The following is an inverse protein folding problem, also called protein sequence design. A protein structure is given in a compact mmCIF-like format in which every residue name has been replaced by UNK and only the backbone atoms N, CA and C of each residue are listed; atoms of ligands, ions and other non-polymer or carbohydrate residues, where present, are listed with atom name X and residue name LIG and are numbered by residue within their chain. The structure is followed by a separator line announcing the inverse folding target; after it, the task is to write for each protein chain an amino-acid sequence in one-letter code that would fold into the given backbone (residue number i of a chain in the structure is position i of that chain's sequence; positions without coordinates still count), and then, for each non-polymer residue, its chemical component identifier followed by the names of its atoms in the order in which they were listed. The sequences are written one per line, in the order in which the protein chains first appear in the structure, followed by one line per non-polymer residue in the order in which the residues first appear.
data_IF_176369475780
#
_entry.id   IF_176369475780
#
_cell.length_a   1.000
_cell.length_b   1.000
_cell.length_c   1.000
_cell.angle_alpha   90.00
_cell.angle_beta   90.00
_cell.angle_gamma   90.00
#
_symmetry.space_group_name_H-M   'P 1'
#
loop_
_entity.id
_entity.type
_entity.pdbx_description
1 polymer ?
#
# COMPACT_ATOMS: atom_id res chain seq x y z
N UNK A 1 4.54 21.51 -31.73
CA UNK A 1 3.98 20.85 -30.86
C UNK A 1 4.47 19.68 -29.65
N UNK A 2 5.03 20.02 -28.41
CA UNK A 2 5.97 18.71 -27.65
C UNK A 2 4.99 17.78 -27.04
N UNK A 3 5.17 16.74 -27.59
CA UNK A 3 4.26 15.31 -27.09
C UNK A 3 4.65 14.95 -25.21
N UNK A 4 3.87 15.27 -25.12
CA UNK A 4 4.19 15.14 -23.31
C UNK A 4 3.94 13.84 -23.42
N UNK A 5 4.77 13.19 -23.02
CA UNK A 5 4.66 11.54 -22.54
C UNK A 5 4.18 11.67 -21.42
N UNK A 6 2.68 11.74 -21.04
CA UNK A 6 2.03 10.76 -20.13
C UNK A 6 2.33 9.81 -19.52
N UNK A 7 3.82 9.43 -19.02
CA UNK A 7 3.94 8.22 -18.47
C UNK A 7 2.36 7.78 -17.87
N UNK A 8 1.63 7.31 -18.67
CA UNK A 8 0.68 6.33 -18.07
C UNK A 8 1.10 5.07 -17.04
N UNK A 9 1.47 5.64 -15.90
CA UNK A 9 1.27 4.38 -14.75
C UNK A 9 0.03 3.49 -15.31
N UNK A 10 0.77 2.14 -15.30
CA UNK A 10 0.02 1.30 -15.53
C UNK A 10 -1.07 0.95 -14.43
N UNK A 11 -2.53 1.48 -14.80
CA UNK A 11 -3.69 1.43 -14.24
C UNK A 11 -3.78 -0.10 -13.77
N UNK A 12 -2.99 -0.52 -12.90
CA UNK A 12 -2.57 -1.57 -11.86
C UNK A 12 -3.12 -1.64 -10.43
N UNK A 13 -4.49 -2.69 -10.67
CA UNK A 13 -4.68 -3.19 -9.22
C UNK A 13 -4.18 -3.57 -8.38
N UNK A 14 -4.16 -3.17 -7.36
CA UNK A 14 -2.82 -3.67 -6.51
C UNK A 14 -3.72 -5.54 -6.33
N UNK A 15 -2.17 -5.89 -6.27
CA UNK A 15 -2.22 -7.67 -6.15
C UNK A 15 -1.74 -7.91 -4.80
N UNK A 16 -2.84 -9.33 -4.53
CA UNK A 16 -2.66 -9.68 -3.24
C UNK A 16 -1.11 -9.62 -2.63
N UNK A 17 -0.09 -10.70 -3.06
CA UNK A 17 0.76 -10.52 -3.37
C UNK A 17 1.89 -8.92 -2.74
N UNK A 18 1.49 -8.35 -3.93
CA UNK A 18 1.74 -6.72 -3.41
C UNK A 18 1.29 -6.40 -2.12
N UNK A 19 0.17 -6.32 -1.91
CA UNK A 19 -0.95 -6.14 -0.77
C UNK A 19 0.31 -6.60 0.65
N UNK A 20 0.60 -7.82 0.57
CA UNK A 20 1.27 -8.60 1.94
C UNK A 20 2.82 -8.40 1.82
N UNK A 21 3.18 -8.11 0.63
CA UNK A 21 4.86 -7.34 0.81
C UNK A 21 4.90 -6.03 1.45
N UNK A 22 3.90 -5.59 0.99
CA UNK A 22 3.96 -3.59 1.54
C UNK A 22 3.23 -4.17 3.38
N UNK A 23 2.66 -4.79 3.66
CA UNK A 23 1.74 -5.31 5.06
C UNK A 23 3.20 -5.87 5.84
N UNK A 24 3.77 -6.62 5.41
CA UNK A 24 5.28 -6.64 5.70
C UNK A 24 6.19 -6.46 6.10
N UNK A 25 6.66 -5.27 5.13
CA UNK A 25 7.34 -4.02 5.09
C UNK A 25 7.10 -2.83 5.74
N UNK A 26 6.01 -2.84 6.67
CA UNK A 26 5.47 -1.27 7.17
C UNK A 26 4.79 -1.88 8.36
N UNK A 27 4.48 -1.67 9.72
CA UNK A 27 3.81 -2.33 10.28
C UNK A 27 2.82 -1.45 10.68
N UNK A 28 2.47 -0.16 10.59
CA UNK A 28 1.21 0.48 10.27
C UNK A 28 0.45 0.36 8.82
N UNK A 29 0.67 -1.39 8.14
CA UNK A 29 0.40 -1.14 6.98
C UNK A 29 -0.72 -2.46 7.54
N UNK A 30 -1.73 -2.27 7.44
CA UNK A 30 -2.80 -3.94 7.26
C UNK A 30 -3.06 -4.58 6.23
N UNK A 31 -3.50 -5.92 6.20
CA UNK A 31 -4.91 -6.57 5.37
C UNK A 31 -5.71 -6.88 5.76
N UNK A 32 -6.93 -6.03 5.35
CA UNK A 32 -8.18 -6.35 6.28
C UNK A 32 -9.14 -6.81 5.10
N UNK A 33 -10.12 -7.38 5.68
CA UNK A 33 -11.72 -7.83 4.63
C UNK A 33 -11.45 -8.19 3.66
N UNK A 34 -10.42 -9.52 3.60
CA UNK A 34 -10.38 -10.33 2.84
C UNK A 34 -11.52 -11.36 2.87
N UNK A 35 -12.21 -11.55 1.55
CA UNK A 35 -13.07 -11.85 1.28
C UNK A 35 -13.28 -13.06 0.24
N UNK A 36 -11.67 -13.45 0.06
CA UNK A 36 -10.91 -14.51 -0.41
C UNK A 36 -10.40 -13.63 -1.78
N UNK A 37 -11.34 -13.07 -2.96
CA UNK A 37 -11.14 -12.83 -3.72
C UNK A 37 -10.77 -11.14 -4.15
N UNK A 38 -11.86 -10.51 -2.95
CA UNK A 38 -11.40 -8.71 -2.43
C UNK A 38 -10.78 -8.76 -1.26
N UNK A 39 -10.09 -7.98 -1.43
CA UNK A 39 -9.43 -6.90 -0.03
C UNK A 39 -9.02 -5.89 0.01
N UNK A 40 -8.79 -5.07 1.52
CA UNK A 40 -8.51 -3.70 1.13
C UNK A 40 -7.17 -3.93 1.64
N UNK A 41 -6.27 -2.72 1.80
CA UNK A 41 -4.99 -2.32 2.36
C UNK A 41 -5.28 -1.35 2.70
N UNK A 42 -5.14 -1.61 4.26
CA UNK A 42 -5.43 -0.22 5.42
C UNK A 42 -4.25 0.37 6.13
N UNK A 43 -3.79 1.72 6.25
CA UNK A 43 -2.75 2.90 6.33
C UNK A 43 -3.64 3.00 7.93
N UNK A 44 -2.61 2.91 9.15
CA UNK A 44 -3.17 3.55 10.02
C UNK A 44 -1.66 4.52 10.61
N UNK A 45 -1.84 5.78 11.40
CA UNK A 45 -0.95 6.26 11.96
C UNK A 45 -0.51 5.56 13.18
N UNK A 46 0.50 6.23 14.10
CA UNK A 46 0.85 6.10 15.29
C UNK A 46 -0.45 5.47 16.48
N UNK A 47 -1.41 5.79 16.75
CA UNK A 47 -2.12 6.16 17.61
C UNK A 47 -3.23 4.72 17.11
N UNK A 48 -3.29 4.28 15.83
CA UNK A 48 -4.13 3.33 15.26
C UNK A 48 -5.84 4.15 14.69
N UNK A 49 -5.10 5.42 14.23
CA UNK A 49 -5.84 6.33 13.58
C UNK A 49 -5.77 5.62 11.92
N UNK A 50 -7.12 5.28 11.30
CA UNK A 50 -7.25 5.11 9.84
C UNK A 50 -6.98 6.62 9.14
N UNK A 51 -5.95 6.54 8.65
CA UNK A 51 -4.92 7.69 7.43
C UNK A 51 -5.82 6.95 6.29
N UNK A 52 -5.56 6.03 5.82
CA UNK A 52 -5.80 5.74 4.24
C UNK A 52 -6.44 4.21 4.24
N UNK A 53 -7.01 4.17 3.20
CA UNK A 53 -7.66 2.44 2.80
C UNK A 53 -8.01 2.16 1.38
N UNK A 54 -7.88 1.51 0.51
CA UNK A 54 -8.22 0.94 -0.77
C UNK A 54 -8.82 -0.27 -1.26
N UNK A 55 -9.34 -0.42 -2.34
CA UNK A 55 -9.72 -2.07 -2.46
C UNK A 55 -8.37 -2.36 -3.48
N UNK A 56 -8.75 -4.11 -3.42
CA UNK A 56 -8.02 -4.45 -4.67
C UNK A 56 -8.62 -4.06 -6.02
N UNK A 57 -9.75 -3.95 -6.48
CA UNK A 57 -10.32 -3.78 -7.78
C UNK A 57 -10.43 -2.22 -7.72
N UNK A 58 -10.13 -1.14 -7.18
CA UNK A 58 -10.20 0.08 -7.53
C UNK A 58 -9.49 0.53 -8.60
N UNK A 59 -9.67 1.32 -9.45
CA UNK A 59 -8.51 1.71 -10.68
C UNK A 59 -7.39 2.17 -10.09
N UNK A 60 -6.03 2.37 -10.45
CA UNK A 60 -5.19 2.52 -9.28
C UNK A 60 -5.41 2.97 -7.82
N UNK A 61 -5.68 1.45 -7.67
CA UNK A 61 -5.45 1.23 -5.60
C UNK A 61 -4.14 1.26 -5.33
N UNK A 62 -3.08 1.20 -6.10
CA UNK A 62 -1.93 0.87 -5.78
C UNK A 62 -1.25 2.44 -5.92
N UNK A 63 -1.77 3.46 -6.01
CA UNK A 63 -1.23 5.18 -6.45
C UNK A 63 -1.74 5.67 -5.12
N UNK A 64 -2.51 5.47 -4.71
CA UNK A 64 -2.90 6.57 -3.57
C UNK A 64 -2.45 5.50 -1.98
N UNK A 65 -2.18 4.19 -1.42
CA UNK A 65 -1.07 3.69 -0.60
C UNK A 65 0.07 4.11 -0.98
N UNK A 66 0.86 4.01 -2.24
CA UNK A 66 2.06 3.94 -2.10
C UNK A 66 2.25 5.54 -1.66
N UNK A 67 1.87 6.14 -2.24
CA UNK A 67 1.92 7.95 -1.52
C UNK A 67 2.01 8.07 -0.27
N UNK A 68 0.46 7.13 0.20
CA UNK A 68 0.75 7.83 1.66
C UNK A 68 1.74 6.81 2.53
N UNK A 69 2.11 5.92 2.11
CA UNK A 69 3.28 5.17 2.26
C UNK A 69 4.62 5.70 2.70
N UNK A 70 4.66 6.26 1.55
CA UNK A 70 5.90 6.89 1.33
C UNK A 70 6.23 8.63 2.05
N UNK A 71 4.89 8.79 2.84
CA UNK A 71 4.73 10.00 3.51
C UNK A 71 4.77 9.44 4.90
N UNK A 72 3.69 8.21 5.47
CA UNK A 72 3.52 8.02 6.51
C UNK A 72 3.97 6.23 7.19
N UNK A 73 4.78 6.13 6.20
CA UNK A 73 4.87 4.28 6.08
C UNK A 73 5.76 4.32 7.52
N UNK A 74 5.41 3.26 8.50
CA UNK A 74 6.49 3.10 9.50
C UNK A 74 6.85 2.17 9.16
N UNK A 75 8.38 1.88 9.08
CA UNK A 75 8.87 0.38 8.13
C UNK A 75 9.16 -0.39 9.55
N UNK A 76 8.74 -1.51 9.76
CA UNK A 76 9.17 -2.33 10.28
C UNK A 76 10.60 -2.34 11.08
N UNK A 77 11.36 -2.23 12.14
CA UNK A 77 12.45 -2.42 12.63
C UNK A 77 13.09 -3.46 11.71
N UNK A 78 14.47 -3.28 11.09
CA UNK A 78 15.58 -4.65 10.36
C UNK A 78 15.61 -5.11 11.52
N UNK A 79 14.92 -6.50 11.65
CA UNK A 79 15.78 -7.47 12.43
C UNK A 79 16.88 -7.33 12.51
N UNK A 80 17.36 -6.74 14.13
CA UNK A 80 18.76 -6.86 14.78
C UNK A 80 18.89 -7.88 15.12
N UNK A 81 19.89 -8.21 13.55
CA UNK A 81 21.00 -9.26 13.97
C UNK A 81 21.55 -9.35 14.67
N UNK A 82 21.63 -8.80 16.08
CA UNK A 82 21.90 -9.28 17.76
C UNK A 82 23.02 -10.10 17.06
N UNK A 83 24.58 -10.38 16.39
CA UNK A 83 25.26 -11.61 16.22
C UNK A 83 26.42 -11.10 17.02
#
# INVERSE_FOLDING_TARGET
MRNHEVTTFPHKRLTRAEAEAIAATYTNVTFEDDQGIHFRLVIHDTDGMLIWWDWDFVPEAGVMPNRYIASYGIPMAPATDDN
#
